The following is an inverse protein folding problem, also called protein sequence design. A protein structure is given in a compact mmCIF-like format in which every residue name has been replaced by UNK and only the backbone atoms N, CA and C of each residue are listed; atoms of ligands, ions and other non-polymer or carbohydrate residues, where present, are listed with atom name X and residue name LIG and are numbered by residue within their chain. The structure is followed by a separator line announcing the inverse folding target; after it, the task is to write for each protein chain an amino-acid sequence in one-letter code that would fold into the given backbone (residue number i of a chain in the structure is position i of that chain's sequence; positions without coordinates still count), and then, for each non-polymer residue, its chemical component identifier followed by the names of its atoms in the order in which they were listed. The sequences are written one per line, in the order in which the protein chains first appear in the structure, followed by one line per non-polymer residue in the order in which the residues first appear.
data_IF_980782135774
#
_entry.id   IF_980782135774
#
_cell.length_a   1.000
_cell.length_b   1.000
_cell.length_c   1.000
_cell.angle_alpha   90.00
_cell.angle_beta   90.00
_cell.angle_gamma   90.00
#
_symmetry.space_group_name_H-M   'P 1'
#
loop_
_entity.id
_entity.type
_entity.pdbx_description
1 polymer ?
#
# COMPACT_ATOMS: atom_id res chain seq x y z
N UNK A 1 8.23 -1.91 11.29
CA UNK A 1 7.07 -2.34 10.45
C UNK A 1 7.42 -2.29 9.02
N UNK A 2 7.26 -3.40 8.48
CA UNK A 2 7.42 -3.67 7.16
C UNK A 2 6.55 -3.40 6.08
N UNK A 3 6.38 -2.51 5.44
CA UNK A 3 5.32 -1.98 4.37
C UNK A 3 5.67 -2.73 2.79
N UNK A 4 4.86 -3.12 2.12
CA UNK A 4 5.26 -3.28 0.65
C UNK A 4 3.85 -2.32 0.02
N UNK A 5 3.85 -1.45 -0.71
CA UNK A 5 3.22 -0.95 -1.71
C UNK A 5 3.01 -1.02 -3.35
N UNK A 6 2.09 -1.90 -3.36
CA UNK A 6 1.80 -2.26 -5.25
C UNK A 6 1.18 -0.64 -5.88
N UNK A 7 2.04 -0.70 -7.10
CA UNK A 7 1.04 0.32 -7.49
C UNK A 7 0.66 -0.27 -9.56
N UNK A 8 -0.21 0.07 -10.20
CA UNK A 8 -0.42 -0.03 -11.54
C UNK A 8 0.19 0.82 -12.40
N UNK A 9 0.30 2.23 -11.71
CA UNK A 9 0.86 3.76 -12.12
C UNK A 9 -0.58 3.80 -13.57
N UNK A 10 -0.40 4.92 -13.87
CA UNK A 10 -1.11 4.88 -15.03
C UNK A 10 -1.31 3.94 -15.88
N UNK A 11 -1.25 2.71 -15.47
CA UNK A 11 -1.40 1.46 -16.58
C UNK A 11 -2.76 1.38 -16.72
N UNK A 12 -3.48 0.36 -18.02
CA UNK A 12 -4.62 0.02 -18.38
C UNK A 12 -5.18 -0.67 -16.93
N UNK A 13 -6.18 -1.19 -17.48
CA UNK A 13 -7.15 -2.13 -16.54
C UNK A 13 -6.01 -3.70 -15.88
N UNK A 14 -5.71 -3.76 -17.00
CA UNK A 14 -5.05 -5.22 -17.15
C UNK A 14 -3.68 -4.96 -16.39
N UNK A 15 -2.99 -3.50 -16.10
CA UNK A 15 -1.98 -3.69 -14.89
C UNK A 15 -2.61 -3.75 -13.62
N UNK A 16 -3.84 -3.39 -13.23
CA UNK A 16 -4.64 -3.29 -12.13
C UNK A 16 -4.95 -4.87 -12.06
N UNK A 17 -5.36 -5.92 -13.07
CA UNK A 17 -5.35 -6.64 -12.31
C UNK A 17 -3.97 -7.81 -12.25
N UNK A 18 -3.12 -6.88 -13.05
CA UNK A 18 -1.73 -7.82 -12.40
C UNK A 18 -1.34 -7.26 -10.86
N UNK A 19 -1.55 -6.18 -10.49
CA UNK A 19 -1.78 -5.80 -8.68
C UNK A 19 -2.44 -7.48 -8.04
N UNK A 20 -3.91 -7.43 -8.21
CA UNK A 20 -4.85 -8.80 -7.77
C UNK A 20 -4.26 -9.77 -7.67
N UNK A 21 -3.05 -10.52 -8.94
CA UNK A 21 -2.77 -11.36 -8.80
C UNK A 21 -1.42 -11.53 -7.97
N UNK A 22 -0.98 -10.30 -8.01
CA UNK A 22 0.64 -10.16 -7.43
C UNK A 22 0.13 -10.56 -5.49
N UNK A 23 -0.77 -9.43 -4.84
CA UNK A 23 -1.41 -9.80 -3.87
C UNK A 23 -1.67 -11.43 -3.25
N UNK A 24 -2.50 -12.10 -3.86
CA UNK A 24 -2.66 -13.42 -4.02
C UNK A 24 -1.13 -14.22 -4.33
N UNK A 25 -0.05 -14.21 -5.14
CA UNK A 25 1.10 -14.28 -4.94
C UNK A 25 2.09 -14.21 -3.66
N UNK A 26 1.88 -13.42 -3.78
CA UNK A 26 2.62 -12.61 -2.15
C UNK A 26 2.04 -13.11 -1.25
N UNK A 27 0.48 -13.24 -0.69
CA UNK A 27 -0.05 -14.17 0.52
C UNK A 27 0.73 -15.64 0.41
N UNK A 28 0.74 -15.96 -0.71
CA UNK A 28 1.22 -17.38 -0.62
C UNK A 28 2.34 -17.88 -0.71
N UNK A 29 3.60 -16.61 -0.48
CA UNK A 29 5.01 -16.68 -0.49
C UNK A 29 5.33 -16.21 0.75
N UNK A 30 4.21 -15.33 1.68
CA UNK A 30 4.08 -15.26 3.07
C UNK A 30 4.01 -16.73 3.54
N UNK A 31 2.84 -17.20 3.22
CA UNK A 31 2.16 -18.12 4.25
C UNK A 31 3.84 -19.67 4.68
N UNK A 32 4.08 -19.57 3.08
CA UNK A 32 5.42 -20.74 2.88
C UNK A 32 6.59 -19.82 3.94
N UNK A 33 7.08 -18.72 3.76
CA UNK A 33 8.24 -18.34 4.72
C UNK A 33 7.70 -17.67 5.94
N UNK A 34 6.72 -18.05 6.90
CA UNK A 34 5.70 -17.94 8.29
C UNK A 34 6.16 -16.11 8.44
N UNK A 35 5.46 -15.71 7.35
CA UNK A 35 5.37 -13.90 7.24
C UNK A 35 3.83 -13.90 7.61
N UNK A 36 3.36 -13.21 8.29
CA UNK A 36 2.05 -12.79 8.59
C UNK A 36 2.07 -11.59 7.47
N UNK A 37 0.63 -11.78 6.24
CA UNK A 37 0.27 -10.44 5.28
C UNK A 37 -0.61 -10.18 5.87
N UNK A 38 -1.13 -8.52 6.25
CA UNK A 38 -2.03 -7.70 6.46
C UNK A 38 -2.43 -6.53 5.56
N UNK A 39 -3.32 -6.63 4.61
CA UNK A 39 -3.92 -6.07 3.80
C UNK A 39 -4.33 -4.51 4.50
N UNK A 40 -3.85 -3.57 4.62
CA UNK A 40 -3.87 -1.89 5.22
C UNK A 40 -4.89 -1.43 4.60
N UNK A 41 -4.28 -0.95 2.97
CA UNK A 41 -5.49 -0.01 2.81
C UNK A 41 -5.37 -0.64 0.64
N UNK A 42 -6.53 -0.47 -0.17
CA UNK A 42 -6.71 -1.06 -1.72
C UNK A 42 -7.28 -0.01 -1.85
N UNK A 43 -6.96 0.66 -3.41
CA UNK A 43 -7.79 1.69 -3.95
C UNK A 43 -8.29 0.53 -5.12
N UNK A 44 -9.57 0.18 -5.36
CA UNK A 44 -10.24 -0.68 -6.48
C UNK A 44 -10.00 0.31 -7.55
N UNK A 45 -10.04 -0.61 -8.43
CA UNK A 45 -10.20 -0.24 -10.05
C UNK A 45 -11.98 -1.04 -10.51
N UNK A 46 -12.49 -0.51 -11.31
CA UNK A 46 -13.44 -0.54 -12.11
C UNK A 46 -14.02 -1.97 -12.01
N UNK A 47 -12.91 -3.09 -12.23
CA UNK A 47 -13.27 -4.36 -11.87
C UNK A 47 -12.85 -5.51 -10.78
N UNK A 48 -13.64 -5.91 -10.26
CA UNK A 48 -13.59 -6.78 -9.17
C UNK A 48 -12.15 -7.45 -8.71
N UNK A 49 -11.68 -7.54 -8.22
CA UNK A 49 -10.23 -7.62 -8.23
C UNK A 49 -9.12 -7.47 -8.70
N UNK A 50 -9.17 -6.15 -9.35
CA UNK A 50 -8.69 -5.10 -9.72
C UNK A 50 -8.40 -3.86 -9.05
N UNK A 51 -7.04 -3.79 -8.61
CA UNK A 51 -6.38 -2.74 -8.20
C UNK A 51 -5.74 -1.78 -8.59
N UNK A 52 -5.74 -0.41 -8.61
CA UNK A 52 -5.10 0.93 -8.80
C UNK A 52 -3.64 0.59 -7.95
N UNK A 53 -3.87 0.44 -6.86
CA UNK A 53 -3.09 0.30 -5.81
C UNK A 53 -3.53 -0.62 -4.52
N UNK A 54 -2.48 -1.22 -4.04
CA UNK A 54 -2.56 -2.32 -2.42
C UNK A 54 -1.64 -1.66 -1.56
N UNK A 55 -1.69 -1.73 -0.20
CA UNK A 55 -0.54 -1.50 0.93
C UNK A 55 -0.64 -2.88 1.45
N UNK A 56 0.09 -3.77 1.73
CA UNK A 56 0.39 -4.52 2.70
C UNK A 56 1.42 -4.72 3.53
N UNK A 57 1.23 -4.58 4.89
CA UNK A 57 1.89 -4.84 6.18
C UNK A 57 2.39 -6.49 5.83
N UNK A 58 3.60 -6.44 6.28
CA UNK A 58 4.30 -7.44 6.34
C UNK A 58 5.08 -7.85 8.00
N UNK A 59 4.39 -8.77 8.58
CA UNK A 59 5.08 -8.60 10.32
C UNK A 59 5.62 -10.42 9.86
N UNK A 60 6.42 -10.71 10.72
CA UNK A 60 7.07 -11.52 11.05
C UNK A 60 8.15 -11.81 12.29
N UNK A 61 7.90 -12.48 13.53
CA UNK A 61 9.13 -12.70 14.28
C UNK A 61 10.76 -12.97 13.93
N UNK A 62 11.01 -12.96 12.59
CA UNK A 62 12.23 -12.75 12.14
C UNK A 62 11.99 -10.95 10.97
N UNK A 63 12.25 -10.53 11.54
CA UNK A 63 12.00 -8.99 10.71
C UNK A 63 13.22 -9.34 9.18
N UNK A 64 14.18 -9.93 9.27
CA UNK A 64 15.22 -10.12 8.10
C UNK A 64 14.39 -10.65 7.06
N UNK A 65 13.40 -11.66 6.97
CA UNK A 65 12.39 -12.62 6.50
C UNK A 65 11.45 -11.44 5.70
N UNK A 66 10.82 -11.05 6.61
CA UNK A 66 9.86 -10.12 5.88
C UNK A 66 10.32 -8.76 5.26
N UNK A 67 11.74 -8.59 5.28
CA UNK A 67 12.70 -7.72 4.61
C UNK A 67 12.40 -7.69 3.39
N UNK A 68 13.41 -9.05 3.35
CA UNK A 68 13.70 -9.96 2.11
C UNK A 68 12.38 -10.72 1.15
N UNK A 69 11.50 -10.47 1.46
CA UNK A 69 10.55 -10.39 0.88
C UNK A 69 9.89 -9.08 0.46
N UNK A 70 9.34 -8.48 0.76
CA UNK A 70 9.70 -7.17 0.42
C UNK A 70 10.43 -6.54 -0.56
N UNK A 71 11.66 -6.90 -0.23
CA UNK A 71 12.69 -6.37 -1.31
C UNK A 71 12.51 -6.97 -2.50
N UNK A 72 12.03 -8.32 -2.39
CA UNK A 72 12.08 -9.06 -3.83
C UNK A 72 10.75 -8.56 -4.62
N UNK A 73 9.93 -8.05 -4.17
CA UNK A 73 9.21 -7.25 -4.69
C UNK A 73 9.20 -5.75 -4.66
N UNK A 74 10.85 -5.21 -4.63
CA UNK A 74 10.82 -3.89 -4.82
C UNK A 74 11.24 -3.91 -6.12
N UNK A 75 10.38 -2.70 -6.71
CA UNK A 75 10.97 -2.00 -8.55
C UNK A 75 9.75 -2.75 -9.43
N UNK A 76 10.48 -2.70 -10.19
CA UNK A 76 9.14 -2.43 -12.09
C UNK A 76 9.03 -4.21 -11.79
N UNK A 77 8.25 -4.43 -12.22
CA UNK A 77 7.29 -5.91 -12.41
C UNK A 77 6.44 -6.05 -13.92
N UNK A 78 6.81 -7.16 -14.80
CA UNK A 78 6.20 -7.44 -16.33
C UNK A 78 5.36 -8.52 -15.66
N UNK A 79 4.05 -8.55 -15.69
CA UNK A 79 3.60 -9.66 -16.35
C UNK A 79 2.90 -9.63 -17.77
N UNK A 80 3.31 -10.78 -18.47
CA UNK A 80 3.41 -11.09 -19.89
C UNK A 80 2.20 -12.11 -19.99
N UNK A 81 0.94 -11.22 -20.23
CA UNK A 81 -0.66 -12.02 -21.41
C UNK A 81 -1.07 -11.62 -22.06
N UNK A 82 -2.01 -12.36 -22.79
CA UNK A 82 -3.24 -11.73 -24.01
C UNK A 82 -4.02 -10.80 -22.69
N UNK A 83 -4.60 -9.75 -23.29
CA UNK A 83 -5.85 -9.06 -23.03
C UNK A 83 -7.04 -9.67 -22.31
N UNK A 84 -7.36 -9.63 -22.02
CA UNK A 84 -8.85 -10.34 -20.95
C UNK A 84 -9.62 -9.52 -21.53
N UNK A 85 -9.40 -8.49 -21.36
CA UNK A 85 -10.47 -7.39 -21.17
C UNK A 85 -10.38 -6.32 -22.43
N UNK A 86 -9.34 -6.76 -23.59
CA UNK A 86 -9.65 -6.20 -24.90
C UNK A 86 -8.76 -7.41 -25.98
N UNK A 87 -10.02 -8.53 -26.22
CA UNK A 87 -9.40 -9.85 -26.65
C UNK A 87 -7.93 -9.48 -27.80
N UNK A 88 -8.76 -8.05 -28.86
CA UNK A 88 -8.24 -8.11 -30.15
C UNK A 88 -6.90 -7.35 -30.00
N UNK A 89 -6.80 -6.75 -29.20
CA UNK A 89 -5.68 -5.75 -28.68
C UNK A 89 -4.12 -6.83 -28.84
N UNK A 90 -2.90 -6.20 -29.59
CA UNK A 90 -1.85 -6.43 -30.03
C UNK A 90 -0.60 -6.61 -28.42
N UNK A 91 -1.18 -5.78 -27.89
CA UNK A 91 -0.29 -5.87 -26.37
C UNK A 91 -0.06 -6.85 -25.27
N UNK A 92 0.94 -7.52 -24.94
CA UNK A 92 0.67 -8.49 -24.09
C UNK A 92 1.89 -7.93 -22.69
N UNK A 93 2.58 -7.04 -22.70
CA UNK A 93 3.50 -6.51 -21.85
C UNK A 93 3.12 -5.40 -20.71
N UNK A 94 2.36 -5.67 -19.43
CA UNK A 94 1.79 -5.19 -17.95
C UNK A 94 2.66 -4.89 -17.20
N UNK A 95 2.93 -3.45 -17.03
CA UNK A 95 4.33 -2.76 -16.36
C UNK A 95 3.24 -3.15 -15.00
N UNK A 96 3.92 -2.69 -13.69
CA UNK A 96 3.53 -2.75 -12.05
C UNK A 96 4.82 -2.39 -11.85
N UNK A 97 4.56 -1.80 -10.05
CA UNK A 97 5.81 -1.30 -9.53
C UNK A 97 5.53 -1.84 -7.97
N UNK A 98 6.58 -2.60 -7.20
CA UNK A 98 6.14 -2.43 -5.81
C UNK A 98 7.88 -1.29 -5.30
N UNK A 99 7.26 -1.28 -4.22
CA UNK A 99 7.85 -0.22 -2.95
C UNK A 99 7.90 -0.44 -1.78
N UNK A 100 8.67 -0.99 -1.13
CA UNK A 100 9.02 -1.00 0.30
C UNK A 100 9.30 -0.24 1.28
N UNK A 101 8.66 -0.24 1.95
CA UNK A 101 8.97 1.04 3.53
C UNK A 101 9.36 0.41 4.70
N UNK A 102 10.24 0.84 5.40
CA UNK A 102 10.59 0.85 6.61
C UNK A 102 9.93 1.60 7.70
N UNK A 103 9.09 1.32 8.63
CA UNK A 103 8.38 2.40 9.54
C UNK A 103 8.97 1.98 11.32
N UNK A 104 9.45 2.96 11.23
CA UNK A 104 10.21 3.06 12.79
C UNK A 104 9.55 3.25 13.14
N UNK A 105 8.84 2.82 14.26
CA UNK A 105 7.63 3.79 14.85
C UNK A 105 8.41 4.67 16.07
N UNK A 106 9.74 4.51 17.15
CA UNK A 106 9.96 5.20 17.57
C UNK A 106 10.26 6.38 17.33
N UNK A 107 10.79 6.91 16.00
CA UNK A 107 10.97 8.36 15.76
C UNK A 107 9.36 8.66 14.92
N UNK A 108 8.62 7.99 14.72
CA UNK A 108 6.97 8.27 14.72
C UNK A 108 6.28 8.87 15.76
N UNK A 109 6.36 8.46 16.22
CA UNK A 109 5.86 8.71 17.78
C UNK A 109 6.22 9.91 18.59
N UNK A 110 7.35 10.65 18.13
CA UNK A 110 7.92 11.99 18.83
C UNK A 110 7.13 13.05 17.95
N UNK A 111 6.57 13.13 16.70
CA UNK A 111 6.00 14.30 16.09
C UNK A 111 4.21 14.00 15.86
N UNK A 112 3.77 12.89 16.56
CA UNK A 112 2.49 12.88 16.73
C UNK A 112 2.01 12.82 17.54
N UNK A 113 0.85 13.83 18.06
CA UNK A 113 -0.21 13.60 19.00
C UNK A 113 -1.22 12.44 18.77
N UNK A 114 -1.74 12.47 20.19
CA UNK A 114 -2.96 11.22 19.79
C UNK A 114 -3.65 11.93 21.12
N UNK A 115 -4.85 12.11 20.71
CA UNK A 115 -6.03 12.72 21.31
C UNK A 115 -7.34 11.23 21.54
N UNK A 116 -7.73 11.15 22.80
CA UNK A 116 -8.54 10.27 22.47
C UNK A 116 -9.75 11.03 22.40
N UNK A 117 -11.16 10.72 21.58
CA UNK A 117 -12.20 11.62 21.55
C UNK A 117 -13.31 10.64 21.39
N UNK A 118 -14.61 10.88 22.19
CA UNK A 118 -15.94 10.13 22.01
C UNK A 118 -16.17 9.83 20.67
N UNK A 119 -16.49 8.89 20.01
CA UNK A 119 -16.62 7.73 18.94
C UNK A 119 -18.26 8.54 18.04
N UNK A 120 -18.66 9.06 17.30
CA UNK A 120 -19.93 9.73 16.89
C UNK A 120 -20.57 8.98 15.41
N UNK A 121 -21.73 8.41 16.04
CA UNK A 121 -22.54 7.76 15.69
C UNK A 121 -23.58 7.06 16.27
N UNK A 122 -24.48 6.27 15.24
CA UNK A 122 -26.03 5.97 16.32
C UNK A 122 -26.06 4.99 16.81
N UNK A 123 -24.89 4.78 17.85
CA UNK A 123 -24.65 3.72 18.58
C UNK A 123 -25.54 3.77 19.93
N UNK A 124 -25.93 2.99 21.29
CA UNK A 124 -26.47 2.65 22.13
C UNK A 124 -25.38 3.61 23.03
N UNK A 125 -26.12 3.21 24.50
CA UNK A 125 -25.08 3.69 25.15
C UNK A 125 -24.10 4.11 25.85
N UNK A 126 -23.29 2.60 25.60
CA UNK A 126 -22.04 2.43 26.07
C UNK A 126 -21.12 2.88 24.51
N UNK A 127 -21.37 3.17 23.66
CA UNK A 127 -20.94 3.93 22.47
C UNK A 127 -20.06 5.60 22.59
N UNK A 128 -21.36 5.80 23.28
CA UNK A 128 -21.36 7.14 24.04
C UNK A 128 -20.64 7.56 24.81
N UNK A 129 -20.78 7.27 25.33
CA UNK A 129 -19.74 6.74 27.18
C UNK A 129 -18.30 6.34 26.72
N UNK A 130 -17.86 5.74 25.95
CA UNK A 130 -16.33 5.12 25.69
C UNK A 130 -15.77 6.51 24.69
N UNK A 131 -14.36 6.52 25.25
CA UNK A 131 -13.50 7.39 24.80
C UNK A 131 -12.59 6.48 23.31
N UNK A 132 -13.44 5.92 22.65
CA UNK A 132 -12.93 5.03 22.03
C UNK A 132 -12.05 5.06 20.45
N UNK A 133 -12.52 6.98 20.26
CA UNK A 133 -12.28 7.21 19.22
C UNK A 133 -10.62 7.99 19.21
N UNK A 134 -9.46 7.75 18.51
CA UNK A 134 -8.48 8.55 18.21
C UNK A 134 -8.41 9.61 17.27
N UNK A 135 -7.91 10.52 17.60
CA UNK A 135 -7.43 11.63 16.68
C UNK A 135 -5.90 11.83 16.99
N UNK A 136 -5.29 11.88 15.55
CA UNK A 136 -3.59 11.31 15.59
C UNK A 136 -3.49 13.17 14.39
N UNK A 137 -2.55 13.79 15.44
CA UNK A 137 -2.52 14.70 14.52
C UNK A 137 -0.41 15.06 14.73
N UNK A 138 0.23 15.08 13.79
CA UNK A 138 1.64 15.60 12.74
C UNK A 138 1.65 17.15 12.90
N UNK A 139 2.44 17.34 14.10
CA UNK A 139 2.77 18.44 15.09
C UNK A 139 3.71 19.68 13.71
N UNK A 140 4.15 19.02 12.95
CA UNK A 140 5.01 19.95 11.93
C UNK A 140 4.16 20.31 10.38
N UNK A 141 3.52 19.28 10.26
CA UNK A 141 2.73 19.57 9.02
C UNK A 141 1.40 20.03 9.59
N UNK A 142 1.15 19.54 10.87
CA UNK A 142 -0.59 20.23 10.97
C UNK A 142 -1.80 18.94 10.54
N UNK A 143 -0.86 18.09 9.41
CA UNK A 143 -1.97 17.15 9.45
C UNK A 143 -2.37 15.78 10.13
N UNK A 144 -3.74 15.99 10.26
CA UNK A 144 -4.78 15.26 11.15
C UNK A 144 -5.49 14.12 10.73
N UNK A 145 -5.75 12.36 11.35
CA UNK A 145 -6.70 11.90 10.82
C UNK A 145 -7.55 11.84 12.19
N UNK A 146 -8.68 11.08 11.78
CA UNK A 146 -9.73 10.81 12.98
C UNK A 146 -10.00 9.11 12.55
N UNK A 147 -9.80 8.41 13.72
CA UNK A 147 -10.31 7.16 13.44
C UNK A 147 -11.24 6.59 14.81
N UNK A 148 -12.55 6.26 14.30
CA UNK A 148 -13.46 5.22 15.21
C UNK A 148 -14.06 4.55 14.87
N UNK A 149 -13.54 3.58 13.49
CA UNK A 149 -13.67 2.17 13.42
C UNK A 149 -14.11 1.43 14.07
N UNK A 150 -12.84 1.27 15.09
CA UNK A 150 -12.85 0.07 16.02
C UNK A 150 -13.92 0.30 17.16
N UNK A 151 -14.03 -0.79 18.08
CA UNK A 151 -14.31 -0.59 19.59
C UNK A 151 -13.08 -0.73 20.36
N UNK A 152 -12.32 -0.58 20.22
CA UNK A 152 -10.91 -0.33 21.36
C UNK A 152 -10.05 0.97 21.07
N UNK A 153 -9.85 1.71 21.80
CA UNK A 153 -9.34 3.06 21.91
C UNK A 153 -7.36 2.52 21.34
N UNK A 154 -7.32 1.32 21.49
CA UNK A 154 -5.56 0.87 20.86
C UNK A 154 -6.25 0.57 19.94
N UNK A 155 -6.73 0.11 19.21
CA UNK A 155 -6.64 -0.50 18.20
C UNK A 155 -6.92 0.66 16.85
N UNK A 156 -7.87 1.98 17.19
CA UNK A 156 -7.84 2.84 16.82
C UNK A 156 -6.72 4.05 16.84
N UNK A 157 -5.96 3.93 17.67
CA UNK A 157 -4.81 4.40 17.94
C UNK A 157 -3.40 3.64 16.73
N UNK A 158 -3.38 2.40 16.74
CA UNK A 158 -3.04 1.71 15.71
C UNK A 158 -3.14 2.25 14.23
N UNK A 159 -4.25 2.23 14.08
CA UNK A 159 -4.87 2.71 12.44
C UNK A 159 -4.74 3.91 12.42
N UNK A 160 -4.47 4.56 13.18
CA UNK A 160 -4.43 6.28 13.23
C UNK A 160 -3.21 6.64 12.57
N UNK A 161 -2.10 5.52 13.64
CA UNK A 161 -0.95 5.94 12.74
C UNK A 161 -0.66 5.78 11.08
N UNK A 162 -0.74 4.59 11.16
CA UNK A 162 -0.96 4.20 9.44
C UNK A 162 -1.21 4.88 8.72
N UNK A 163 -2.85 5.58 9.26
CA UNK A 163 -3.14 6.50 8.21
C UNK A 163 -3.05 7.94 8.17
N UNK A 164 -2.16 8.41 9.86
CA UNK A 164 -1.49 9.81 9.21
C UNK A 164 0.12 9.51 8.32
N UNK A 165 0.58 8.52 9.15
CA UNK A 165 1.80 8.03 8.43
C UNK A 165 1.88 8.13 6.26
N UNK A 166 0.70 7.40 6.19
CA UNK A 166 0.56 7.51 4.57
C UNK A 166 -0.49 9.24 4.13
N UNK A 167 -0.83 9.82 4.81
CA UNK A 167 -0.94 11.45 4.10
C UNK A 167 0.42 11.95 4.81
N UNK A 168 1.12 11.77 5.37
CA UNK A 168 2.39 12.44 5.56
C UNK A 168 3.43 12.37 4.03
N UNK A 169 3.26 10.87 3.67
CA UNK A 169 3.99 11.12 3.00
C UNK A 169 3.96 11.36 1.05
N UNK A 170 1.89 11.15 1.21
CA UNK A 170 1.28 11.85 0.40
C UNK A 170 1.42 13.33 0.27
N UNK A 171 1.85 14.18 1.06
CA UNK A 171 1.77 15.22 1.70
C UNK A 171 3.17 15.72 1.26
N UNK A 172 4.15 14.71 1.94
CA UNK A 172 5.75 14.95 0.89
C UNK A 172 5.70 15.13 -0.66
N UNK A 173 5.08 14.20 -1.12
CA UNK A 173 5.06 14.03 -2.41
C UNK A 173 4.56 15.24 -3.01
N UNK A 174 3.21 15.74 -2.29
CA UNK A 174 2.58 16.80 -2.92
C UNK A 174 3.08 17.87 -2.98
N UNK A 175 4.12 18.59 -1.42
CA UNK A 175 4.93 19.77 -1.44
C UNK A 175 6.27 20.15 -2.31
N UNK A 176 6.37 19.19 -2.93
CA UNK A 176 7.94 19.20 -3.44
C UNK A 176 7.19 19.92 -5.03
N UNK A 177 6.99 21.37 -4.66
CA UNK A 177 6.28 21.96 -6.15
C UNK A 177 7.42 22.74 -7.11
N UNK A 178 8.38 23.13 -6.77
CA UNK A 178 9.25 23.83 -7.69
C UNK A 178 10.98 22.91 -8.35
N UNK A 179 11.73 22.97 -7.81
CA UNK A 179 12.51 21.98 -7.87
C UNK A 179 12.17 20.21 -8.54
N UNK A 180 10.68 19.48 -8.45
CA UNK A 180 10.13 18.51 -8.62
C UNK A 180 9.48 18.48 -9.90
N UNK A 181 9.13 19.75 -10.39
CA UNK A 181 8.25 19.94 -11.64
C UNK A 181 9.70 19.98 -12.80
N UNK A 182 10.70 19.99 -12.58
CA UNK A 182 11.84 19.96 -13.56
C UNK A 182 12.46 18.68 -13.25
N UNK A 183 12.64 17.80 -11.58
CA UNK A 183 12.50 16.61 -12.22
C UNK A 183 11.71 15.21 -12.44
N UNK A 184 10.55 15.58 -12.18
CA UNK A 184 9.42 15.33 -13.06
C UNK A 184 9.23 14.87 -14.50
N UNK A 185 9.57 16.30 -14.77
CA UNK A 185 10.23 16.04 -16.72
C UNK A 185 11.31 14.90 -17.08
N UNK A 186 11.84 14.53 -15.87
CA UNK A 186 13.44 13.34 -16.03
C UNK A 186 12.16 12.00 -15.81
N UNK A 187 11.33 11.80 -14.78
CA UNK A 187 10.82 11.06 -13.67
C UNK A 187 9.31 10.09 -14.77
N UNK A 188 8.57 10.83 -15.55
CA UNK A 188 7.92 10.14 -16.48
C UNK A 188 8.63 9.06 -17.46
N UNK A 189 9.81 9.13 -17.71
CA UNK A 189 10.35 7.73 -18.00
C UNK A 189 10.39 7.12 -16.54
N UNK A 190 9.25 6.12 -16.38
CA UNK A 190 8.72 5.08 -15.87
C UNK A 190 10.05 4.08 -17.11
N UNK A 191 11.23 3.67 -16.20
CA UNK A 191 12.01 2.66 -17.52
C UNK A 191 10.95 1.36 -17.84
N UNK A 192 10.92 1.42 -19.20
CA UNK A 192 9.55 0.58 -19.61
C UNK A 192 10.70 -0.09 -20.08
N UNK A 193 11.41 -1.20 -19.01
CA UNK A 193 12.38 -2.08 -19.08
C UNK A 193 13.19 -2.35 -17.73
N UNK A 194 14.06 -4.02 -17.49
CA UNK A 194 14.43 -4.15 -16.77
C UNK A 194 13.47 -4.72 -15.57
N UNK A 195 12.52 -5.49 -15.76
CA UNK A 195 11.29 -6.31 -14.75
C UNK A 195 12.17 -6.73 -13.32
N UNK A 196 12.16 -6.55 -12.30
CA UNK A 196 12.65 -7.29 -11.18
C UNK A 196 12.12 -8.97 -11.24
N UNK A 197 10.95 -9.39 -11.47
CA UNK A 197 10.33 -10.20 -11.63
C UNK A 197 9.12 -10.04 -12.98
N UNK A 198 9.63 -11.61 -14.18
CA UNK A 198 8.45 -11.61 -14.85
C UNK A 198 7.66 -12.33 -14.32
N UNK A 199 6.31 -12.41 -14.97
CA UNK A 199 5.14 -13.70 -14.65
C UNK A 199 4.49 -14.12 -16.10
N UNK A 200 4.33 -15.14 -16.60
CA UNK A 200 3.84 -15.29 -17.97
C UNK A 200 2.44 -15.81 -17.65
N UNK A 201 1.66 -15.84 -18.73
CA UNK A 201 0.43 -16.30 -18.77
C UNK A 201 -0.96 -16.09 -17.67
N UNK A 202 -1.88 -16.06 -17.88
CA UNK A 202 -3.09 -15.91 -17.31
C UNK A 202 -2.94 -16.42 -15.61
N UNK A 203 -2.39 -17.34 -15.08
CA UNK A 203 -2.03 -18.19 -14.16
C UNK A 203 -1.37 -17.29 -13.11
N UNK A 204 -0.42 -15.91 -13.40
CA UNK A 204 0.47 -15.38 -13.27
C UNK A 204 1.88 -16.19 -13.03
N UNK A 205 2.17 -17.37 -13.07
CA UNK A 205 3.35 -17.90 -13.15
C UNK A 205 4.94 -17.04 -13.39
N UNK A 206 5.61 -17.00 -12.38
CA UNK A 206 7.09 -16.55 -12.20
C UNK A 206 7.69 -17.34 -13.35
N UNK A 207 7.93 -16.15 -14.29
CA UNK A 207 9.16 -16.84 -14.94
C UNK A 207 10.36 -16.87 -14.50
N UNK A 208 11.20 -18.63 -14.64
CA UNK A 208 12.46 -18.31 -14.58
C UNK A 208 13.16 -17.66 -15.57
#
# INVERSE_FOLDING_TARGET
MILLQLSSGQGPIECCKAIGLALRAIEKECQLNGVALTIVDTVPAQQKGCFKSALVQLESPNQACAKQLACAWQGAMLWVCQSQYRPKHKRKNWFFSGQMFELNEAQFNRNVTFQTCRASGAGGQHVNKTNSAVRAVHKETGIAVRVESERSQHANKRLAKVLLFQKLELHKQKQMTLQEQARWQQHIDLERGNPVKTFKGDKFVLAC
#
